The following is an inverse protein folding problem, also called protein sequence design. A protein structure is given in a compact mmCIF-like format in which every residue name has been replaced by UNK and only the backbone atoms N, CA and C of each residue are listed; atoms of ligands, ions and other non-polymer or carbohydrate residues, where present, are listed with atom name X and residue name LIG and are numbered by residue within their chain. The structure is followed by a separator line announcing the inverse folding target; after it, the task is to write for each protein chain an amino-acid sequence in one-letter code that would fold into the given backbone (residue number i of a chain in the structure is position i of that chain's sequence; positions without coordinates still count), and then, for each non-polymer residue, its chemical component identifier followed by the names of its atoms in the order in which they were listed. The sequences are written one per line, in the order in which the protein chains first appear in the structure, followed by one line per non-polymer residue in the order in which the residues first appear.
data_IF_708092620777
#
_entry.id   IF_708092620777
#
_cell.length_a   1.000
_cell.length_b   1.000
_cell.length_c   1.000
_cell.angle_alpha   90.00
_cell.angle_beta   90.00
_cell.angle_gamma   90.00
#
_symmetry.space_group_name_H-M   'P 1'
#
loop_
_entity.id
_entity.type
_entity.pdbx_description
1 polymer ?
#
# COMPACT_ATOMS: atom_id res chain seq x y z
N UNK A 1 18.55 13.63 -11.44
CA UNK A 1 17.47 13.15 -12.21
C UNK A 1 17.15 13.73 -13.64
N UNK A 2 17.41 14.14 -15.09
CA UNK A 2 17.25 14.53 -15.95
C UNK A 2 15.65 13.68 -16.52
N UNK A 3 14.69 14.44 -16.98
CA UNK A 3 13.47 13.74 -17.62
C UNK A 3 14.22 13.57 -18.85
N UNK A 4 14.30 11.63 -19.64
CA UNK A 4 14.58 11.29 -20.71
C UNK A 4 12.36 11.41 -21.59
N UNK A 5 12.95 12.24 -22.40
CA UNK A 5 11.19 12.33 -23.10
C UNK A 5 10.64 10.67 -23.04
N UNK A 6 9.61 10.97 -22.74
CA UNK A 6 8.75 9.75 -22.82
C UNK A 6 8.42 8.80 -21.36
N UNK A 7 8.95 8.96 -20.48
CA UNK A 7 9.23 8.55 -19.15
C UNK A 7 9.37 9.40 -18.03
N UNK A 8 8.15 8.51 -17.19
CA UNK A 8 8.14 8.92 -15.84
C UNK A 8 9.58 9.37 -15.23
N UNK A 9 9.27 10.11 -13.79
CA UNK A 9 10.28 9.82 -12.89
C UNK A 9 10.82 8.37 -12.69
N UNK A 10 9.39 8.04 -11.54
CA UNK A 10 9.43 6.91 -11.20
C UNK A 10 9.79 5.33 -12.03
N UNK A 11 9.14 5.61 -13.48
CA UNK A 11 10.19 4.88 -14.55
C UNK A 11 10.84 4.66 -14.43
N UNK A 12 11.84 5.95 -14.64
CA UNK A 12 13.34 5.92 -14.93
C UNK A 12 13.73 5.48 -13.27
N UNK A 13 13.87 5.60 -12.69
CA UNK A 13 14.07 5.30 -10.55
C UNK A 13 14.33 3.58 -10.94
N UNK A 14 13.26 3.23 -11.62
CA UNK A 14 12.52 1.88 -11.94
C UNK A 14 13.63 1.18 -12.89
N UNK A 15 14.10 1.26 -14.01
CA UNK A 15 14.90 1.12 -14.79
C UNK A 15 15.84 1.47 -14.51
N UNK A 16 16.72 2.42 -13.27
CA UNK A 16 18.03 2.44 -12.83
C UNK A 16 18.14 0.90 -11.73
N UNK A 17 16.97 0.64 -11.26
CA UNK A 17 17.28 -0.29 -10.25
C UNK A 17 17.20 -1.77 -10.89
N UNK A 18 16.24 -1.76 -12.14
CA UNK A 18 16.46 -3.12 -12.72
C UNK A 18 18.18 -3.30 -13.37
N UNK A 19 18.72 -1.97 -13.87
CA UNK A 19 20.04 -2.02 -14.47
C UNK A 19 20.96 -2.43 -12.93
N UNK A 20 20.92 -2.21 -11.81
CA UNK A 20 21.59 -2.41 -10.98
C UNK A 20 21.18 -3.85 -10.29
N UNK A 21 20.42 -4.44 -10.83
CA UNK A 21 20.17 -6.05 -10.89
C UNK A 21 20.46 -6.62 -11.39
N UNK A 22 20.80 -5.98 -12.99
CA UNK A 22 21.13 -6.83 -13.70
C UNK A 22 22.50 -7.04 -13.54
N UNK A 23 23.36 -6.10 -13.17
CA UNK A 23 24.93 -5.79 -12.74
C UNK A 23 24.95 -7.12 -11.60
N UNK A 24 24.64 -7.10 -10.81
CA UNK A 24 24.26 -8.12 -9.63
C UNK A 24 24.80 -7.38 -8.46
N UNK A 25 24.52 -6.67 -8.58
CA UNK A 25 25.13 -5.45 -7.62
C UNK A 25 23.94 -5.26 -7.02
N UNK A 26 22.58 -5.60 -6.88
CA UNK A 26 21.75 -5.54 -6.05
C UNK A 26 20.89 -6.28 -6.27
N UNK A 27 20.33 -7.27 -5.27
CA UNK A 27 19.45 -8.84 -5.27
C UNK A 27 18.60 -8.58 -4.84
N UNK A 28 16.99 -9.02 -5.54
CA UNK A 28 15.64 -9.57 -5.37
C UNK A 28 15.52 -10.29 -3.83
N UNK A 29 15.29 -9.58 -3.25
CA UNK A 29 15.00 -10.44 -2.19
C UNK A 29 13.42 -11.01 -1.98
N UNK A 30 12.62 -10.23 -2.59
CA UNK A 30 11.25 -10.74 -2.67
C UNK A 30 10.53 -10.17 -4.10
N UNK A 31 9.70 -11.22 -4.51
CA UNK A 31 8.64 -10.11 -6.08
C UNK A 31 7.40 -10.27 -5.04
N UNK A 32 7.04 -9.22 -6.43
CA UNK A 32 5.62 -9.24 -6.22
C UNK A 32 4.41 -9.81 -6.90
N UNK A 33 3.50 -10.33 -7.13
CA UNK A 33 2.65 -11.18 -7.68
C UNK A 33 2.77 -10.98 -9.21
N UNK A 34 3.13 -10.00 -9.52
CA UNK A 34 3.34 -9.36 -11.18
C UNK A 34 4.56 -9.59 -11.66
N UNK A 35 5.70 -10.31 -10.62
CA UNK A 35 6.97 -10.03 -11.08
C UNK A 35 8.11 -9.02 -10.98
N UNK A 36 7.63 -8.40 -10.20
CA UNK A 36 8.28 -7.14 -10.29
C UNK A 36 8.91 -6.97 -8.61
N UNK A 37 10.32 -6.55 -8.84
CA UNK A 37 10.89 -6.48 -7.38
C UNK A 37 9.97 -6.10 -6.45
N UNK A 38 9.63 -5.87 -5.08
CA UNK A 38 8.87 -5.59 -4.14
C UNK A 38 9.70 -5.49 -2.85
N UNK A 39 10.95 -6.22 -3.04
CA UNK A 39 12.18 -6.06 -1.89
C UNK A 39 13.34 -6.13 -2.44
N UNK A 40 14.65 -5.37 -2.40
CA UNK A 40 15.74 -6.12 -2.70
C UNK A 40 17.04 -6.35 -1.71
N UNK A 41 18.51 -6.51 -1.56
CA UNK A 41 19.06 -6.52 -0.77
C UNK A 41 20.32 -6.34 -1.57
N UNK A 42 21.65 -5.99 -0.98
CA UNK A 42 22.53 -6.20 -1.52
C UNK A 42 23.77 -7.15 -0.35
N UNK A 43 24.50 -8.01 -1.48
CA UNK A 43 25.52 -9.16 -0.94
C UNK A 43 26.32 -8.52 0.10
N UNK A 44 26.87 -9.49 0.68
CA UNK A 44 27.68 -8.95 1.81
C UNK A 44 29.30 -8.26 1.56
N UNK A 45 29.94 -9.21 0.52
CA UNK A 45 30.93 -8.61 -0.12
C UNK A 45 31.04 -7.64 -1.11
N UNK A 46 29.62 -7.21 -1.77
CA UNK A 46 29.75 -5.82 -2.21
C UNK A 46 29.08 -5.19 -1.29
N UNK A 47 28.48 -5.33 -0.29
CA UNK A 47 28.36 -4.26 1.00
C UNK A 47 29.68 -3.98 1.47
N UNK A 48 30.55 -4.70 1.83
CA UNK A 48 32.01 -4.46 2.55
C UNK A 48 32.70 -3.42 0.90
N UNK A 49 32.35 -3.74 -0.17
CA UNK A 49 32.84 -2.85 -1.17
C UNK A 49 32.66 -1.84 -0.85
N UNK A 50 31.28 -1.70 -0.67
CA UNK A 50 30.70 -0.32 -0.57
C UNK A 50 30.97 0.47 0.43
N UNK A 51 31.07 -0.26 1.63
CA UNK A 51 32.08 0.67 2.51
C UNK A 51 33.40 1.20 2.61
N UNK A 52 34.11 0.04 2.14
CA UNK A 52 35.66 0.56 1.60
C UNK A 52 35.67 2.04 0.50
N UNK A 53 34.62 2.15 -0.59
CA UNK A 53 34.66 2.88 -1.13
C UNK A 53 34.30 4.39 -0.39
N UNK A 54 32.73 3.87 0.18
CA UNK A 54 32.76 5.10 1.48
C UNK A 54 34.13 6.16 2.28
N UNK A 55 35.01 4.66 2.71
CA UNK A 55 35.70 5.43 3.17
C UNK A 55 36.88 6.38 2.44
N UNK A 56 36.72 6.63 0.75
CA UNK A 56 37.98 6.94 0.35
C UNK A 56 37.09 8.06 -0.05
N UNK A 57 36.06 8.45 -0.53
CA UNK A 57 35.20 9.37 -0.57
C UNK A 57 34.40 10.10 0.59
N UNK A 58 33.82 10.13 1.50
CA UNK A 58 33.15 10.52 2.46
C UNK A 58 31.93 10.77 2.25
N UNK A 59 31.26 10.30 1.46
CA UNK A 59 29.92 11.20 0.91
C UNK A 59 28.60 10.35 1.84
N UNK A 60 29.05 9.24 2.22
CA UNK A 60 27.52 8.90 3.63
C UNK A 60 28.46 8.82 4.88
N UNK A 61 27.73 9.32 6.04
CA UNK A 61 28.09 8.17 6.97
C UNK A 61 27.03 7.53 7.82
N UNK A 62 26.73 6.99 8.51
CA UNK A 62 26.38 5.91 9.47
C UNK A 62 26.89 6.73 10.86
N UNK A 63 25.29 6.93 11.63
CA UNK A 63 25.97 7.40 13.25
C UNK A 63 24.99 6.29 13.80
N UNK A 64 25.26 5.61 14.85
CA UNK A 64 25.07 4.35 15.65
C UNK A 64 25.58 4.61 17.51
N UNK A 65 25.05 3.77 17.83
CA UNK A 65 25.86 3.79 19.90
C UNK A 65 26.69 3.16 19.84
N UNK A 66 27.15 2.48 18.68
CA UNK A 66 28.60 1.96 19.00
C UNK A 66 29.49 2.77 18.31
N UNK A 67 29.47 4.20 18.48
CA UNK A 67 30.63 5.30 18.76
C UNK A 67 31.74 5.41 17.58
N UNK A 68 31.69 5.85 16.21
CA UNK A 68 32.45 6.93 15.61
C UNK A 68 32.54 8.22 15.56
N UNK A 69 33.09 9.29 16.10
CA UNK A 69 33.17 10.19 16.98
C UNK A 69 34.58 11.03 16.03
N UNK A 70 34.40 10.91 14.68
CA UNK A 70 35.48 11.72 13.80
C UNK A 70 34.76 12.63 12.54
N UNK A 71 33.87 13.37 12.47
CA UNK A 71 32.97 14.43 11.51
C UNK A 71 34.57 15.09 10.74
N UNK A 72 34.91 14.28 9.90
CA UNK A 72 35.98 14.33 9.11
C UNK A 72 35.56 14.59 7.20
N UNK A 73 35.95 15.97 6.71
CA UNK A 73 35.25 15.44 5.57
C UNK A 73 33.78 16.44 5.19
N UNK A 74 33.54 16.27 3.50
CA UNK A 74 31.97 16.91 3.36
C UNK A 74 31.29 15.61 3.33
N UNK A 75 30.21 15.42 4.34
CA UNK A 75 29.56 14.53 4.31
C UNK A 75 28.10 14.79 3.94
N UNK A 76 27.49 14.21 2.53
CA UNK A 76 26.47 14.51 1.65
C UNK A 76 24.67 14.21 2.16
N UNK A 77 25.08 12.98 2.74
CA UNK A 77 24.56 12.04 3.17
C UNK A 77 24.55 11.64 4.51
N UNK A 78 23.54 11.44 5.67
CA UNK A 78 23.59 11.04 6.99
C UNK A 78 22.34 10.29 7.41
N UNK A 79 22.52 8.98 7.95
CA UNK A 79 22.12 8.14 8.35
C UNK A 79 22.22 8.11 9.62
N UNK A 80 20.86 7.94 11.02
CA UNK A 80 20.94 7.95 12.19
C UNK A 80 20.11 6.85 12.80
N UNK A 81 20.70 5.96 13.65
CA UNK A 81 19.98 5.13 14.84
C UNK A 81 19.72 5.43 15.56
N UNK A 82 20.25 6.76 16.24
CA UNK A 82 20.42 7.06 17.79
C UNK A 82 20.30 8.56 17.69
N UNK A 83 19.71 9.01 18.95
CA UNK A 83 18.83 10.60 18.75
C UNK A 83 19.89 10.97 20.31
N UNK A 84 20.83 10.36 20.61
CA UNK A 84 21.70 10.60 22.00
C UNK A 84 22.22 11.99 21.84
N UNK A 85 23.34 12.18 22.92
CA UNK A 85 24.21 13.38 22.23
C UNK A 85 25.12 13.28 21.75
N UNK A 86 25.42 12.60 21.12
CA UNK A 86 26.60 12.24 20.31
C UNK A 86 26.11 12.90 18.78
N UNK A 87 25.06 12.93 18.86
CA UNK A 87 24.17 13.59 17.31
C UNK A 87 24.35 14.97 17.68
N UNK A 88 23.71 15.35 18.64
CA UNK A 88 23.87 16.93 18.93
C UNK A 88 25.54 17.63 18.09
N UNK A 89 26.46 17.08 18.61
CA UNK A 89 28.19 17.32 17.88
C UNK A 89 28.00 17.10 16.43
N UNK A 90 27.05 16.21 15.66
CA UNK A 90 26.74 16.28 14.34
C UNK A 90 26.19 17.38 13.44
N UNK A 91 25.26 17.82 14.54
CA UNK A 91 24.36 18.60 13.86
C UNK A 91 25.15 20.27 13.39
N UNK A 92 26.60 19.96 13.10
CA UNK A 92 27.06 21.16 12.39
C UNK A 92 27.31 21.20 10.49
N UNK A 93 26.89 19.71 10.12
CA UNK A 93 27.31 19.45 8.91
C UNK A 93 26.30 19.83 7.74
N UNK A 94 26.61 21.16 7.38
CA UNK A 94 26.03 22.01 6.84
C UNK A 94 25.64 21.58 5.24
N UNK A 95 26.72 20.66 4.74
CA UNK A 95 26.72 19.95 3.13
C UNK A 95 25.94 18.90 3.60
N UNK A 96 25.06 18.46 4.41
CA UNK A 96 23.95 17.44 4.20
C UNK A 96 22.97 17.53 3.35
N UNK A 97 22.47 16.74 2.26
CA UNK A 97 21.30 16.83 1.36
C UNK A 97 20.13 15.74 1.22
N UNK A 98 21.05 14.59 2.40
CA UNK A 98 19.84 13.52 2.85
C UNK A 98 20.32 13.08 3.95
N UNK A 99 19.24 13.45 4.77
CA UNK A 99 19.11 12.54 6.10
C UNK A 99 18.05 11.85 6.70
N UNK A 100 18.03 10.12 7.23
CA UNK A 100 17.99 9.33 7.08
C UNK A 100 17.59 9.16 8.97
N UNK A 101 16.70 9.07 9.30
CA UNK A 101 16.52 8.09 10.86
C UNK A 101 15.66 7.35 10.85
N UNK A 102 16.56 6.20 11.11
CA UNK A 102 16.22 4.69 11.71
C UNK A 102 16.02 4.37 13.08
N UNK A 103 15.11 4.44 13.72
CA UNK A 103 14.81 3.96 14.79
C UNK A 103 13.41 3.57 15.49
N UNK A 104 12.99 3.18 16.65
CA UNK A 104 12.01 3.26 17.27
C UNK A 104 11.22 4.21 18.06
N UNK A 105 12.37 4.83 18.52
CA UNK A 105 12.59 5.83 19.86
C UNK A 105 11.34 7.35 19.27
N UNK A 106 11.06 8.16 20.49
CA UNK A 106 10.65 9.67 20.10
C UNK A 106 11.75 9.96 20.25
N UNK A 107 11.76 11.22 18.72
CA UNK A 107 12.69 12.30 18.72
C UNK A 107 12.49 13.26 19.96
N UNK A 108 13.39 13.95 20.82
CA UNK A 108 13.02 15.14 21.66
C UNK A 108 12.88 16.41 20.93
N UNK A 109 12.10 17.42 21.37
CA UNK A 109 11.78 18.55 20.87
C UNK A 109 13.19 19.50 20.39
N UNK A 110 14.23 19.89 21.23
CA UNK A 110 15.01 20.81 20.88
C UNK A 110 15.62 19.79 19.47
N UNK A 111 15.60 18.68 19.83
CA UNK A 111 16.30 17.83 18.33
C UNK A 111 15.55 18.46 17.01
N UNK A 112 14.09 17.89 16.96
CA UNK A 112 13.48 18.34 15.74
C UNK A 112 13.40 19.93 15.49
N UNK A 113 13.44 20.79 16.71
CA UNK A 113 13.94 22.63 15.86
C UNK A 113 15.34 22.91 15.39
N UNK A 114 16.14 21.98 16.18
CA UNK A 114 17.22 22.34 15.51
C UNK A 114 17.68 21.75 14.00
N UNK A 115 17.13 20.38 13.53
CA UNK A 115 17.60 19.97 12.21
C UNK A 115 17.09 21.38 10.86
N UNK A 116 15.91 22.11 11.15
CA UNK A 116 15.43 22.90 10.10
C UNK A 116 16.46 24.25 10.05
N UNK A 117 17.35 24.66 11.18
CA UNK A 117 18.05 25.50 11.24
C UNK A 117 19.48 25.24 10.62
N UNK A 118 20.12 23.99 10.94
CA UNK A 118 21.46 23.33 10.79
C UNK A 118 21.56 22.68 9.37
N UNK A 119 20.62 22.18 8.79
CA UNK A 119 20.60 21.41 7.53
C UNK A 119 19.56 21.88 6.35
N UNK A 120 20.05 23.37 5.97
CA UNK A 120 19.58 24.23 4.96
C UNK A 120 19.05 23.56 3.56
N UNK A 121 20.38 22.63 2.90
CA UNK A 121 20.56 22.12 2.03
C UNK A 121 19.95 20.38 1.91
N UNK A 122 18.95 20.39 2.82
CA UNK A 122 18.36 19.27 3.02
C UNK A 122 17.52 19.07 1.77
N UNK A 123 17.06 17.60 0.55
CA UNK A 123 16.91 17.82 -0.52
C UNK A 123 16.08 16.45 -0.27
N UNK A 124 16.36 15.45 1.02
CA UNK A 124 15.81 14.30 1.79
C UNK A 124 15.42 14.72 2.99
N UNK A 125 14.12 14.47 3.65
CA UNK A 125 14.29 14.26 5.56
C UNK A 125 13.26 13.00 5.32
N UNK A 126 13.96 11.81 6.12
CA UNK A 126 13.24 11.24 6.30
C UNK A 126 13.18 10.15 7.87
N UNK A 127 12.32 10.52 8.49
CA UNK A 127 12.01 10.25 9.94
C UNK A 127 11.69 8.94 9.89
N UNK A 128 11.81 7.92 9.01
CA UNK A 128 11.58 6.47 8.91
C UNK A 128 10.34 5.54 10.32
N UNK A 129 10.77 5.18 11.01
CA UNK A 129 10.25 4.72 12.10
C UNK A 129 10.35 5.63 13.55
N UNK A 130 10.69 7.07 13.57
CA UNK A 130 11.06 7.54 14.72
C UNK A 130 9.78 8.40 14.94
N UNK A 131 9.01 8.36 16.18
CA UNK A 131 8.16 9.24 16.52
C UNK A 131 8.51 10.91 16.63
N UNK A 132 7.59 11.41 16.14
CA UNK A 132 7.43 13.06 16.28
C UNK A 132 6.56 13.35 17.18
N UNK A 133 6.82 14.32 18.36
CA UNK A 133 5.63 14.82 19.15
C UNK A 133 5.28 15.92 19.06
N UNK A 134 6.12 16.55 18.02
CA UNK A 134 5.67 17.89 17.45
C UNK A 134 6.74 18.06 16.14
N UNK A 135 6.03 18.76 14.93
CA UNK A 135 6.72 19.27 13.76
C UNK A 135 7.39 20.56 13.76
N UNK A 136 8.46 20.92 13.90
CA UNK A 136 9.40 21.91 14.41
C UNK A 136 8.58 23.35 13.48
N UNK A 137 8.07 24.60 13.56
CA UNK A 137 7.35 25.56 13.19
C UNK A 137 8.40 26.31 12.27
N UNK A 138 9.42 26.17 12.53
CA UNK A 138 10.56 26.33 11.24
C UNK A 138 11.28 25.45 10.26
N UNK A 139 10.06 24.30 9.93
CA UNK A 139 10.25 23.63 8.91
C UNK A 139 9.85 24.32 7.39
N UNK A 140 9.61 25.47 7.43
CA UNK A 140 10.30 26.63 5.91
C UNK A 140 11.13 26.79 5.64
N UNK A 141 12.22 26.66 6.74
CA UNK A 141 13.48 26.55 5.68
C UNK A 141 13.99 25.64 5.18
N UNK A 142 13.96 24.65 5.17
CA UNK A 142 14.13 23.44 3.88
C UNK A 142 13.95 23.87 2.33
N UNK A 143 14.10 25.06 2.16
CA UNK A 143 13.93 25.53 0.78
C UNK A 143 14.39 24.39 -0.72
N UNK A 144 14.94 23.90 -0.19
CA UNK A 144 15.92 23.04 -1.49
C UNK A 144 14.67 21.49 -0.85
N UNK A 145 14.40 21.21 0.19
CA UNK A 145 13.35 19.87 0.57
C UNK A 145 12.67 19.39 -1.12
N UNK A 146 12.59 17.89 -1.15
CA UNK A 146 12.20 16.87 -1.94
C UNK A 146 11.43 16.45 -1.12
N UNK A 147 11.82 15.62 -0.61
CA UNK A 147 11.51 14.72 -0.35
C UNK A 147 11.46 14.98 1.51
N UNK A 148 9.78 15.08 2.20
CA UNK A 148 9.32 14.75 3.44
C UNK A 148 8.97 13.49 4.20
N UNK A 149 9.92 13.23 5.07
CA UNK A 149 8.54 11.99 5.65
C UNK A 149 8.94 11.97 7.19
N UNK A 150 7.50 11.58 8.44
CA UNK A 150 7.44 11.51 9.41
C UNK A 150 6.52 10.55 9.91
N UNK A 151 6.43 10.50 11.28
CA UNK A 151 5.64 9.58 12.05
C UNK A 151 5.58 10.27 13.41
N UNK A 152 4.02 10.69 13.64
CA UNK A 152 3.15 10.71 14.50
C UNK A 152 3.35 9.99 15.15
N UNK A 153 3.94 10.85 16.55
CA UNK A 153 3.79 9.95 18.08
C UNK A 153 1.87 9.83 18.60
N UNK A 154 1.19 10.55 18.34
CA UNK A 154 -0.26 10.94 18.73
C UNK A 154 -1.12 11.62 18.08
N UNK A 155 -2.33 11.55 18.33
CA UNK A 155 -3.32 12.41 17.70
C UNK A 155 -3.15 14.17 17.82
N UNK A 156 -2.69 14.68 19.01
CA UNK A 156 -2.23 16.28 19.02
C UNK A 156 -1.25 16.73 17.97
N UNK A 157 -0.37 16.09 17.43
CA UNK A 157 0.11 16.24 16.24
C UNK A 157 -0.27 17.15 14.99
N UNK A 158 0.47 18.10 14.71
CA UNK A 158 -0.47 18.54 13.45
C UNK A 158 0.89 19.35 12.52
N UNK A 159 0.48 19.21 11.31
CA UNK A 159 1.25 20.00 10.53
C UNK A 159 1.65 21.52 10.27
N UNK A 160 2.26 22.56 10.84
CA UNK A 160 2.38 23.31 10.76
C UNK A 160 2.40 24.41 9.23
N UNK A 161 1.90 25.35 9.39
CA UNK A 161 1.24 26.41 8.55
C UNK A 161 2.79 26.71 7.56
N UNK A 162 3.71 26.64 7.79
CA UNK A 162 4.69 27.18 6.84
C UNK A 162 5.29 25.69 6.12
N UNK A 163 4.69 24.58 6.38
CA UNK A 163 4.94 23.48 5.23
C UNK A 163 4.78 23.84 4.11
N UNK A 164 3.59 24.83 3.47
CA UNK A 164 3.29 25.80 1.92
C UNK A 164 4.77 26.46 1.82
N UNK A 165 5.27 26.60 2.66
CA UNK A 165 6.98 27.44 2.03
C UNK A 165 8.13 26.38 1.03
N UNK A 166 7.67 24.79 1.46
CA UNK A 166 8.34 23.92 0.65
C UNK A 166 8.03 24.11 -0.70
N UNK A 167 8.58 24.89 -1.65
CA UNK A 167 7.67 24.86 -2.70
C UNK A 167 8.68 24.00 -3.77
N UNK A 168 9.44 23.18 -3.26
CA UNK A 168 9.98 22.31 -3.73
C UNK A 168 10.04 20.79 -3.45
N UNK A 169 9.24 20.55 -2.96
CA UNK A 169 8.77 19.57 -2.54
C UNK A 169 8.09 18.74 -3.35
N UNK A 170 8.47 17.26 -3.64
CA UNK A 170 7.95 16.49 -4.59
C UNK A 170 6.51 15.12 -3.65
N UNK A 171 7.76 15.17 -2.77
CA UNK A 171 6.66 13.78 -1.96
C UNK A 171 7.00 14.13 -0.16
N UNK A 172 5.48 14.04 0.33
CA UNK A 172 5.02 14.20 1.57
C UNK A 172 4.63 12.92 2.04
N UNK A 173 5.09 12.42 3.15
CA UNK A 173 4.84 11.26 3.48
C UNK A 173 4.70 10.98 4.57
N UNK A 174 3.29 10.81 5.51
CA UNK A 174 2.74 11.20 6.68
C UNK A 174 2.45 10.29 7.51
N UNK A 175 3.19 9.18 8.23
CA UNK A 175 3.11 8.10 8.92
C UNK A 175 2.17 8.33 10.55
N UNK A 176 1.81 7.32 11.11
CA UNK A 176 1.15 7.12 12.16
C UNK A 176 -0.10 6.52 12.55
N UNK A 177 -0.89 6.30 13.57
CA UNK A 177 -2.02 5.77 14.14
C UNK A 177 -3.18 6.55 13.65
N UNK A 178 -3.02 7.81 13.69
CA UNK A 178 -4.18 8.63 13.94
C UNK A 178 -4.50 9.81 13.17
N UNK A 179 -5.52 10.13 12.86
CA UNK A 179 -6.07 10.57 12.31
C UNK A 179 -5.31 12.36 11.93
N UNK A 180 -5.16 12.93 11.11
CA UNK A 180 -4.05 13.78 10.48
C UNK A 180 -4.73 15.13 9.76
N UNK A 181 -4.86 16.23 10.17
CA UNK A 181 -5.49 17.47 10.10
C UNK A 181 -4.22 17.96 8.55
N UNK A 182 -4.27 17.95 7.79
CA UNK A 182 -3.43 19.27 6.67
C UNK A 182 -4.03 20.46 6.97
N UNK A 183 -2.90 21.80 6.86
CA UNK A 183 -3.26 23.09 6.75
C UNK A 183 -3.50 23.48 5.41
N UNK A 184 -4.68 24.35 5.53
CA UNK A 184 -5.22 24.64 3.84
C UNK A 184 -3.26 25.57 3.17
N UNK A 185 -2.32 25.46 3.38
CA UNK A 185 -1.07 25.68 3.18
C UNK A 185 -0.10 25.04 2.13
N UNK A 186 -0.60 23.47 2.18
CA UNK A 186 -0.33 22.45 1.47
C UNK A 186 -0.61 22.33 0.08
N UNK A 187 -1.90 23.42 -0.36
CA UNK A 187 -2.27 24.08 -1.42
C UNK A 187 -0.84 24.40 -2.48
N UNK A 188 -0.32 25.18 -1.87
CA UNK A 188 0.70 26.02 -2.16
C UNK A 188 1.71 25.16 -2.74
N UNK A 189 1.95 23.61 -2.64
CA UNK A 189 3.39 23.05 -2.91
C UNK A 189 2.64 22.62 -4.68
N UNK A 190 3.03 23.45 -5.09
CA UNK A 190 3.15 23.05 -7.13
C UNK A 190 3.48 21.80 -7.54
N UNK A 191 4.76 21.63 -6.98
CA UNK A 191 5.48 20.40 -7.76
C UNK A 191 4.69 19.13 -6.50
N UNK A 192 4.54 19.07 -5.87
CA UNK A 192 4.11 17.85 -5.04
C UNK A 192 3.04 16.85 -5.77
N UNK A 193 3.83 15.91 -5.78
CA UNK A 193 3.37 14.66 -6.66
C UNK A 193 3.08 13.70 -5.63
N UNK A 194 3.36 13.45 -4.56
CA UNK A 194 3.17 12.47 -4.00
C UNK A 194 2.27 12.33 -2.46
N UNK A 195 1.61 12.64 -1.86
CA UNK A 195 0.73 12.86 -0.79
C UNK A 195 0.18 11.77 -0.34
N UNK A 196 0.98 10.68 0.77
CA UNK A 196 0.63 9.23 1.46
C UNK A 196 0.56 9.60 3.02
N UNK A 197 -0.41 8.99 3.47
CA UNK A 197 -0.32 8.97 4.90
C UNK A 197 -1.28 7.94 5.26
N UNK A 198 -1.73 8.17 6.77
CA UNK A 198 -2.40 6.43 7.32
C UNK A 198 -3.96 6.93 7.20
N UNK A 199 -4.43 8.16 7.93
CA UNK A 199 -5.76 8.82 8.03
C UNK A 199 -5.67 10.25 7.37
N UNK A 200 -5.68 10.77 6.24
CA UNK A 200 -5.48 12.56 5.88
C UNK A 200 -6.61 12.98 5.77
N UNK A 201 -6.84 14.40 6.41
CA UNK A 201 -7.86 15.46 6.53
C UNK A 201 -7.47 16.37 5.49
N UNK A 202 -8.54 16.48 4.84
CA UNK A 202 -7.75 17.32 3.43
C UNK A 202 -9.12 18.74 4.13
N UNK A 203 -9.79 18.68 4.67
CA UNK A 203 -11.07 20.00 4.83
C UNK A 203 -10.83 20.89 4.54
N UNK A 204 -9.39 21.80 4.90
CA UNK A 204 -8.46 22.85 4.86
C UNK A 204 -8.29 22.91 3.30
N UNK A 205 -8.51 22.04 2.65
CA UNK A 205 -8.34 21.97 1.09
C UNK A 205 -9.66 21.96 0.32
N UNK A 206 -10.58 22.33 0.81
CA UNK A 206 -11.78 22.08 -0.16
C UNK A 206 -12.15 22.92 -0.97
N UNK A 207 -11.13 24.03 -1.06
CA UNK A 207 -11.45 24.78 -2.38
C UNK A 207 -9.54 25.34 -2.91
N UNK A 208 -9.03 24.37 -2.30
CA UNK A 208 -7.41 24.46 -3.00
C UNK A 208 -6.87 22.60 -3.20
N UNK A 209 -7.46 21.69 -3.10
CA UNK A 209 -6.92 20.62 -3.60
C UNK A 209 -6.73 20.25 -5.28
N UNK A 210 -7.89 20.51 -5.91
CA UNK A 210 -7.93 20.81 -7.41
C UNK A 210 -6.88 21.74 -8.33
N UNK A 211 -6.49 22.96 -7.41
CA UNK A 211 -5.24 23.15 -7.84
C UNK A 211 -3.81 23.11 -7.50
N UNK A 212 -3.87 21.34 -7.22
CA UNK A 212 -2.70 20.97 -6.83
C UNK A 212 -2.22 19.93 -7.97
N UNK A 213 -2.52 20.38 -9.38
CA UNK A 213 -2.37 19.67 -10.74
C UNK A 213 -0.84 18.99 -10.87
N UNK A 214 0.40 19.02 -9.77
CA UNK A 214 1.24 18.19 -10.02
C UNK A 214 0.99 16.66 -9.37
N UNK A 215 -0.28 16.20 -8.26
CA UNK A 215 -0.31 14.94 -7.92
C UNK A 215 -0.77 14.32 -8.65
N UNK A 216 0.10 12.86 -8.24
CA UNK A 216 0.34 11.36 -9.06
C UNK A 216 -0.15 10.50 -8.00
N UNK A 217 -0.11 11.01 -6.94
CA UNK A 217 -0.53 9.65 -5.66
C UNK A 217 -1.20 10.31 -4.52
N UNK A 218 -2.34 10.07 -4.22
CA UNK A 218 -3.34 10.84 -3.08
C UNK A 218 -3.85 9.23 -2.33
N UNK A 219 -3.22 9.17 -0.75
CA UNK A 219 -3.57 8.06 -0.80
C UNK A 219 -4.21 8.11 1.19
N UNK A 220 -5.16 7.56 1.42
CA UNK A 220 -5.92 7.22 2.87
C UNK A 220 -6.43 8.28 2.89
N UNK A 221 -7.27 9.01 2.33
CA UNK A 221 -7.69 10.41 2.79
C UNK A 221 -9.36 10.01 3.42
N UNK A 222 -9.39 9.97 4.14
CA UNK A 222 -10.57 10.49 5.36
C UNK A 222 -11.34 11.41 4.84
N UNK A 223 -12.91 10.97 4.21
CA UNK A 223 -14.14 11.76 4.24
C UNK A 223 -15.54 11.82 5.13
N UNK A 224 -15.37 11.51 6.25
CA UNK A 224 -16.17 11.14 6.83
C UNK A 224 -15.81 12.62 8.14
N UNK A 225 -16.04 13.67 7.45
CA UNK A 225 -16.03 14.96 7.65
C UNK A 225 -17.21 15.55 6.56
N UNK A 226 -17.80 17.10 7.24
CA UNK A 226 -18.22 17.99 6.82
C UNK A 226 -17.93 18.71 5.44
N UNK A 227 -18.26 19.34 4.59
CA UNK A 227 -17.17 19.40 3.48
C UNK A 227 -16.25 18.73 2.33
N UNK A 228 -16.87 16.96 2.90
CA UNK A 228 -16.06 15.84 1.79
C UNK A 228 -16.79 16.45 0.49
N UNK A 229 -17.78 16.49 -0.23
CA UNK A 229 -18.65 17.01 -1.59
C UNK A 229 -17.41 18.20 -2.18
N UNK A 230 -16.81 18.95 -1.52
CA UNK A 230 -15.91 20.63 -1.88
C UNK A 230 -15.02 19.94 -2.31
N UNK A 231 -14.35 19.10 -1.32
CA UNK A 231 -13.39 17.90 -1.46
C UNK A 231 -13.17 16.56 -2.46
N UNK A 232 -14.13 15.96 -2.86
CA UNK A 232 -14.09 15.74 -3.89
C UNK A 232 -14.29 15.83 -5.02
N UNK A 233 -14.87 17.27 -4.92
CA UNK A 233 -15.28 18.00 -6.56
C UNK A 233 -13.75 18.44 -6.42
N UNK A 234 -13.34 19.03 -5.95
CA UNK A 234 -11.72 19.36 -6.20
C UNK A 234 -10.61 18.48 -6.78
N UNK A 235 -10.62 17.21 -6.65
CA UNK A 235 -10.16 15.75 -6.72
C UNK A 235 -10.26 15.42 -8.14
N UNK A 236 -11.81 15.07 -8.68
CA UNK A 236 -11.97 15.49 -10.02
C UNK A 236 -11.00 16.50 -11.36
N UNK A 237 -10.28 17.55 -10.52
CA UNK A 237 -9.41 18.31 -11.14
C UNK A 237 -7.71 17.56 -11.40
N UNK A 238 -7.92 16.91 -10.74
CA UNK A 238 -6.14 16.63 -10.71
C UNK A 238 -6.46 15.50 -11.98
N UNK A 239 -6.06 15.66 -13.11
CA UNK A 239 -6.13 14.96 -14.52
C UNK A 239 -4.45 14.35 -14.22
N UNK A 240 -3.53 14.26 -13.45
CA UNK A 240 -2.56 13.13 -13.73
C UNK A 240 -2.43 12.60 -12.47
N UNK A 241 -3.60 12.45 -11.83
CA UNK A 241 -3.69 11.37 -10.57
C UNK A 241 -3.55 10.23 -11.06
N UNK A 242 -2.65 9.32 -10.45
CA UNK A 242 -2.19 7.66 -11.10
C UNK A 242 -2.68 6.04 -9.88
N UNK A 243 -2.72 7.12 -8.55
CA UNK A 243 -3.02 6.38 -7.18
C UNK A 243 -3.97 6.87 -6.04
N UNK A 244 -5.25 6.17 -6.26
CA UNK A 244 -5.86 7.38 -5.41
C UNK A 244 -6.54 6.12 -4.13
N UNK A 245 -6.60 7.03 -3.19
CA UNK A 245 -6.99 6.15 -1.92
C UNK A 245 -7.92 6.93 -0.88
N UNK A 246 -9.25 6.72 -0.80
CA UNK A 246 -10.47 6.92 0.06
C UNK A 246 -10.84 6.00 1.02
N UNK A 247 -11.17 6.90 2.06
CA UNK A 247 -11.33 6.07 3.15
C UNK A 247 -12.84 6.97 3.82
N UNK A 248 -13.93 6.26 3.87
CA UNK A 248 -15.35 6.65 4.76
C UNK A 248 -16.22 7.32 4.12
N UNK A 249 -16.23 7.16 2.28
CA UNK A 249 -16.88 8.05 1.28
C UNK A 249 -18.47 7.44 1.53
N UNK A 250 -18.64 8.67 1.98
CA UNK A 250 -20.27 8.35 2.07
C UNK A 250 -21.20 8.14 0.97
N UNK A 251 -22.39 7.66 1.43
CA UNK A 251 -23.56 7.69 0.25
C UNK A 251 -24.12 8.93 -0.40
N UNK A 252 -23.88 10.61 0.25
CA UNK A 252 -24.49 11.51 -0.18
C UNK A 252 -23.53 12.04 -1.22
N UNK A 253 -22.33 11.43 -1.18
CA UNK A 253 -21.21 11.60 -2.00
C UNK A 253 -21.09 11.09 -3.16
N UNK A 254 -21.74 9.58 -3.21
CA UNK A 254 -21.56 8.70 -4.33
C UNK A 254 -21.33 9.46 -5.73
N UNK A 255 -22.31 10.21 -6.13
CA UNK A 255 -22.70 11.04 -7.51
C UNK A 255 -21.31 11.83 -7.55
N UNK A 256 -21.17 12.81 -6.81
CA UNK A 256 -19.80 13.70 -7.10
C UNK A 256 -18.61 13.20 -6.91
N UNK A 257 -18.67 11.83 -6.38
CA UNK A 257 -17.00 11.34 -6.73
C UNK A 257 -17.43 10.18 -8.00
N UNK A 258 -18.65 9.86 -7.90
CA UNK A 258 -18.36 9.18 -9.47
C UNK A 258 -18.09 9.63 -10.01
N UNK A 259 -18.66 11.45 -10.63
CA UNK A 259 -18.77 12.01 -11.65
C UNK A 259 -16.74 12.41 -11.47
N UNK A 260 -16.48 12.80 -10.11
CA UNK A 260 -15.16 13.19 -10.24
C UNK A 260 -14.08 12.25 -10.59
N UNK A 261 -14.50 10.45 -10.57
CA UNK A 261 -13.67 9.47 -10.86
C UNK A 261 -13.73 9.77 -12.66
N UNK A 262 -14.58 9.74 -13.13
CA UNK A 262 -14.61 9.75 -14.87
C UNK A 262 -13.84 10.47 -15.43
N UNK A 263 -13.54 12.17 -14.75
CA UNK A 263 -12.50 12.78 -14.81
C UNK A 263 -10.79 12.75 -14.85
N UNK A 264 -10.90 11.44 -13.96
CA UNK A 264 -9.50 10.45 -14.06
C UNK A 264 -8.95 9.75 -14.83
N UNK A 265 -8.62 9.95 -16.31
CA UNK A 265 -8.48 9.08 -17.45
C UNK A 265 -6.90 8.89 -17.15
N UNK A 266 -6.09 9.30 -16.48
CA UNK A 266 -4.71 8.31 -15.86
C UNK A 266 -4.84 7.48 -14.55
N UNK A 267 -5.87 6.86 -13.73
CA UNK A 267 -6.09 6.28 -12.77
C UNK A 267 -5.63 4.86 -13.31
N UNK A 268 -4.53 4.58 -12.28
CA UNK A 268 -4.27 3.29 -12.54
C UNK A 268 -4.49 2.54 -11.55
N UNK A 269 -4.95 2.85 -9.51
CA UNK A 269 -5.25 2.80 -8.66
C UNK A 269 -6.09 3.14 -7.80
N UNK A 270 -7.47 2.30 -7.55
CA UNK A 270 -8.23 3.08 -7.02
C UNK A 270 -8.80 2.12 -5.45
N UNK A 271 -8.67 2.34 -4.38
CA UNK A 271 -8.89 2.15 -2.87
C UNK A 271 -10.17 3.02 -2.54
N UNK A 272 -11.24 2.47 -2.19
CA UNK A 272 -12.19 3.02 -1.54
C UNK A 272 -12.65 2.07 -0.52
N UNK A 273 -12.22 2.40 0.88
CA UNK A 273 -12.21 1.71 2.38
C UNK A 273 -13.31 2.41 3.25
N UNK A 274 -14.55 1.72 3.36
CA UNK A 274 -15.46 2.07 4.08
C UNK A 274 -15.50 1.26 5.15
N UNK A 275 -14.86 1.50 6.36
CA UNK A 275 -14.74 0.95 7.90
C UNK A 275 -16.06 0.49 8.13
N UNK A 276 -17.14 1.66 8.41
CA UNK A 276 -18.34 1.65 9.18
C UNK A 276 -19.77 0.97 8.05
N UNK A 277 -20.47 -0.11 8.96
CA UNK A 277 -20.96 -1.26 7.82
C UNK A 277 -22.40 -0.42 7.37
N UNK A 278 -22.87 0.96 7.38
CA UNK A 278 -23.95 1.38 6.64
C UNK A 278 -23.52 2.35 5.07
N UNK A 279 -21.79 2.37 5.12
CA UNK A 279 -21.56 3.39 4.35
C UNK A 279 -21.66 2.07 2.24
N UNK A 280 -22.56 2.43 1.60
CA UNK A 280 -22.57 1.81 0.23
C UNK A 280 -21.26 2.43 -0.71
N UNK A 281 -20.74 1.45 -1.51
CA UNK A 281 -19.83 1.85 -2.63
C UNK A 281 -19.88 1.70 -3.54
N UNK A 282 -21.24 2.56 -4.48
CA UNK A 282 -22.34 2.10 -5.69
C UNK A 282 -22.06 3.32 -6.55
N UNK A 283 -20.64 2.88 -6.65
CA UNK A 283 -20.37 4.22 -8.41
C UNK A 283 -20.74 3.49 -9.88
N UNK A 284 -21.28 4.85 -10.11
CA UNK A 284 -21.75 4.52 -11.55
C UNK A 284 -20.74 5.68 -12.46
N UNK A 285 -19.68 5.03 -13.03
CA UNK A 285 -18.70 5.37 -13.79
C UNK A 285 -18.93 5.54 -15.33
N UNK A 286 -19.77 6.25 -15.93
CA UNK A 286 -19.82 6.36 -17.41
C UNK A 286 -19.11 6.16 -18.22
N UNK A 287 -17.87 6.48 -17.91
CA UNK A 287 -16.53 6.60 -18.37
C UNK A 287 -14.93 6.04 -17.40
N UNK A 288 -15.49 5.01 -17.26
CA UNK A 288 -14.84 4.08 -16.64
C UNK A 288 -12.94 4.49 -16.82
N UNK A 289 -12.07 4.47 -15.61
CA UNK A 289 -10.57 4.79 -16.29
C UNK A 289 -10.14 3.39 -16.52
N UNK A 290 -9.72 3.71 -18.08
CA UNK A 290 -9.14 2.22 -18.67
C UNK A 290 -7.54 2.38 -18.40
N UNK A 291 -7.43 2.77 -17.75
CA UNK A 291 -5.51 2.21 -17.10
C UNK A 291 -5.77 1.61 -15.45
N UNK A 292 -6.87 1.43 -15.11
CA UNK A 292 -6.87 0.92 -13.78
C UNK A 292 -6.71 -0.45 -14.13
N UNK A 293 -5.59 -0.81 -12.68
CA UNK A 293 -4.94 -1.62 -12.69
C UNK A 293 -4.87 -2.67 -11.68
N UNK A 294 -5.24 -1.90 -10.51
CA UNK A 294 -5.55 -2.00 -8.87
C UNK A 294 -7.01 -1.40 -8.40
N UNK A 295 -8.35 -1.93 -8.51
CA UNK A 295 -9.77 -1.87 -7.65
C UNK A 295 -9.78 -2.32 -6.34
N UNK A 296 -10.04 -1.82 -5.21
CA UNK A 296 -10.03 -2.41 -3.92
C UNK A 296 -11.76 -1.40 -3.53
N UNK A 297 -12.65 -2.24 -3.15
CA UNK A 297 -13.94 -1.34 -3.43
C UNK A 297 -14.48 -2.64 -1.55
N UNK A 298 -14.16 -1.56 -0.74
CA UNK A 298 -14.52 -2.11 0.79
C UNK A 298 -15.42 -1.27 1.68
N UNK A 299 -17.00 -1.72 1.20
CA UNK A 299 -18.23 -0.78 1.72
C UNK A 299 -19.17 -1.82 0.96
N UNK A 300 -20.38 -1.50 1.13
CA UNK A 300 -21.61 -2.50 0.66
C UNK A 300 -21.82 -2.41 -0.35
N UNK A 301 -22.27 -3.02 -1.26
CA UNK A 301 -22.38 -3.07 -2.72
C UNK A 301 -23.59 -3.65 -2.64
N UNK A 302 -24.83 -2.67 -3.31
CA UNK A 302 -25.48 -3.52 -4.31
C UNK A 302 -25.78 -4.65 -5.12
N UNK A 303 -25.10 -4.40 -5.90
CA UNK A 303 -24.58 -5.46 -7.30
C UNK A 303 -23.65 -5.21 -7.67
N UNK A 304 -22.73 -5.74 -8.43
CA UNK A 304 -21.52 -5.53 -8.78
C UNK A 304 -21.77 -4.44 -10.14
N UNK A 305 -20.67 -3.31 -9.90
CA UNK A 305 -20.97 -2.29 -10.74
C UNK A 305 -20.26 -2.58 -12.36
N UNK A 306 -21.26 -2.49 -13.31
CA UNK A 306 -21.11 -2.89 -14.76
C UNK A 306 -20.19 -2.17 -15.21
N UNK A 307 -19.50 -1.34 -14.92
CA UNK A 307 -18.32 -0.93 -15.82
C UNK A 307 -17.07 -1.50 -15.13
N UNK A 308 -17.03 -2.44 -14.00
CA UNK A 308 -16.18 -3.13 -13.81
C UNK A 308 -15.28 -3.90 -14.42
N UNK A 309 -16.82 -4.79 -15.48
CA UNK A 309 -16.54 -5.71 -16.66
C UNK A 309 -15.68 -5.41 -17.88
N UNK A 310 -15.94 -3.89 -18.22
CA UNK A 310 -15.16 -3.48 -19.41
C UNK A 310 -13.39 -3.22 -18.85
N UNK A 311 -13.13 -2.98 -17.71
CA UNK A 311 -11.86 -2.77 -17.44
C UNK A 311 -10.66 -4.02 -17.89
N UNK A 312 -10.14 -3.97 -18.98
CA UNK A 312 -9.36 -5.02 -19.45
C UNK A 312 -7.96 -5.05 -19.12
N UNK A 313 -7.65 -4.09 -18.34
CA UNK A 313 -6.18 -4.43 -17.11
C UNK A 313 -5.94 -4.19 -16.29
N UNK A 314 -7.31 -4.89 -15.16
CA UNK A 314 -7.32 -5.11 -14.10
C UNK A 314 -6.43 -6.14 -13.82
N UNK A 315 -5.50 -6.12 -12.85
CA UNK A 315 -4.95 -7.22 -12.30
C UNK A 315 -5.28 -7.48 -10.79
N UNK A 316 -5.69 -6.73 -9.96
CA UNK A 316 -6.31 -6.89 -8.71
C UNK A 316 -7.17 -6.32 -8.75
N UNK A 317 -8.16 -6.99 -7.79
CA UNK A 317 -9.34 -7.35 -7.76
C UNK A 317 -9.70 -7.66 -6.01
N UNK A 318 -10.33 -6.11 -5.38
CA UNK A 318 -10.82 -6.49 -3.77
C UNK A 318 -12.07 -5.86 -3.61
N UNK A 319 -13.09 -6.59 -3.08
CA UNK A 319 -14.14 -6.40 -3.25
C UNK A 319 -14.63 -7.28 -1.86
N UNK A 320 -15.96 -6.53 -1.46
CA UNK A 320 -17.06 -7.18 -0.27
C UNK A 320 -18.19 -7.53 -1.27
N UNK A 321 -18.51 -8.60 -1.60
CA UNK A 321 -19.36 -9.18 -2.27
C UNK A 321 -21.18 -8.77 -2.00
N UNK A 322 -22.02 -8.27 -2.97
CA UNK A 322 -22.85 -7.62 -2.59
C UNK A 322 -23.84 -8.76 -2.07
N UNK A 323 -24.97 -8.32 -1.30
CA UNK A 323 -25.72 -9.47 -0.69
C UNK A 323 -26.42 -10.03 -1.64
N UNK A 324 -26.22 -11.06 -1.84
CA UNK A 324 -27.14 -12.46 -2.77
C UNK A 324 -26.67 -13.64 -2.57
N UNK A 325 -27.90 -14.12 -2.58
CA UNK A 325 -27.35 -15.76 -2.71
C UNK A 325 -26.57 -16.48 -4.22
N UNK A 326 -26.98 -15.68 -5.11
CA UNK A 326 -26.20 -15.75 -6.62
C UNK A 326 -24.83 -15.84 -5.97
N UNK A 327 -24.36 -16.94 -6.89
CA UNK A 327 -22.78 -17.45 -7.06
C UNK A 327 -21.85 -15.82 -7.58
N UNK A 328 -21.29 -14.97 -6.85
CA UNK A 328 -20.55 -14.10 -7.45
C UNK A 328 -19.16 -13.99 -8.39
N UNK A 329 -19.19 -15.33 -8.48
CA UNK A 329 -18.03 -15.74 -9.61
C UNK A 329 -18.41 -16.03 -10.85
N UNK A 330 -20.08 -15.64 -10.70
CA UNK A 330 -20.54 -16.10 -12.06
C UNK A 330 -20.46 -14.49 -12.94
N UNK A 331 -20.29 -13.30 -12.21
CA UNK A 331 -20.23 -11.98 -13.10
C UNK A 331 -18.84 -11.99 -13.46
N UNK A 332 -18.00 -12.47 -12.46
CA UNK A 332 -16.80 -12.45 -12.39
C UNK A 332 -15.72 -12.76 -13.42
N UNK A 333 -16.22 -13.94 -13.58
CA UNK A 333 -15.92 -14.78 -15.28
C UNK A 333 -15.46 -14.50 -16.76
N UNK A 334 -15.75 -13.22 -17.04
CA UNK A 334 -14.84 -12.42 -17.75
C UNK A 334 -13.95 -11.61 -17.45
N UNK A 335 -13.33 -11.45 -16.10
CA UNK A 335 -12.03 -10.93 -15.48
C UNK A 335 -11.01 -12.05 -15.45
N UNK A 336 -10.11 -12.39 -16.72
CA UNK A 336 -9.38 -13.60 -17.22
C UNK A 336 -7.63 -13.03 -17.01
N UNK A 337 -7.00 -11.64 -16.80
CA UNK A 337 -6.32 -11.17 -16.62
C UNK A 337 -5.93 -11.00 -14.97
N UNK A 338 -6.53 -11.40 -13.96
CA UNK A 338 -6.48 -10.95 -12.85
C UNK A 338 -5.50 -11.72 -12.22
N UNK A 339 -4.53 -11.10 -11.82
CA UNK A 339 -3.20 -12.07 -10.46
C UNK A 339 -3.95 -12.14 -9.69
N UNK A 340 -4.54 -11.12 -8.76
CA UNK A 340 -5.02 -11.52 -7.31
C UNK A 340 -6.61 -10.85 -7.30
N UNK A 341 -7.25 -12.04 -6.42
CA UNK A 341 -8.38 -11.59 -6.15
C UNK A 341 -8.97 -11.70 -4.89
N UNK A 342 -9.47 -10.79 -4.23
CA UNK A 342 -9.93 -10.68 -3.29
C UNK A 342 -11.60 -10.80 -3.05
N UNK A 343 -11.85 -11.98 -2.03
CA UNK A 343 -13.16 -11.94 -1.92
C UNK A 343 -13.58 -11.97 -0.51
N UNK A 344 -14.50 -10.48 0.09
CA UNK A 344 -15.46 -10.68 0.91
C UNK A 344 -16.76 -10.72 1.47
N UNK A 345 -17.11 -12.15 1.74
CA UNK A 345 -18.09 -12.86 1.51
C UNK A 345 -19.79 -12.23 2.97
N UNK A 346 -18.80 -11.36 3.15
CA UNK A 346 -19.79 -11.14 4.58
C UNK A 346 -21.43 -10.52 4.56
N UNK A 347 -21.62 -10.21 3.26
CA UNK A 347 -22.96 -10.04 3.17
C UNK A 347 -23.35 -11.15 1.88
N UNK A 348 -22.73 -12.52 1.68
CA UNK A 348 -22.88 -13.19 0.68
C UNK A 348 -23.70 -14.04 1.52
N UNK A 349 -24.85 -14.75 0.79
CA UNK A 349 -25.88 -15.77 1.39
C UNK A 349 -25.97 -17.01 1.15
N UNK A 350 -25.52 -17.66 -0.17
CA UNK A 350 -25.10 -18.31 -0.85
C UNK A 350 -24.28 -19.62 -0.02
N UNK A 351 -24.36 -20.89 -0.72
CA UNK A 351 -23.62 -22.01 0.59
C UNK A 351 -22.55 -22.13 -0.38
N UNK A 352 -22.64 -21.91 -1.28
CA UNK A 352 -21.23 -22.56 -2.21
C UNK A 352 -21.02 -21.56 -3.37
N UNK A 353 -19.53 -21.48 -3.76
CA UNK A 353 -18.78 -21.29 -4.82
C UNK A 353 -17.96 -22.24 -5.75
N UNK A 354 -18.60 -21.63 -7.14
CA UNK A 354 -18.40 -22.45 -7.59
C UNK A 354 -17.26 -22.24 -8.87
N UNK A 355 -16.09 -22.67 -9.19
CA UNK A 355 -14.92 -22.29 -9.98
C UNK A 355 -15.02 -23.29 -11.03
N UNK A 356 -15.69 -22.76 -12.45
CA UNK A 356 -15.73 -23.33 -13.39
C UNK A 356 -14.47 -23.65 -14.17
N UNK A 357 -14.51 -24.70 -14.96
CA UNK A 357 -13.31 -24.75 -16.04
C UNK A 357 -13.24 -23.44 -17.11
N UNK A 358 -12.11 -23.22 -17.37
CA UNK A 358 -11.74 -22.33 -17.94
C UNK A 358 -11.82 -20.94 -16.97
N UNK A 359 -12.03 -20.81 -16.45
CA UNK A 359 -11.77 -19.68 -15.10
C UNK A 359 -10.32 -18.59 -14.66
N UNK A 360 -10.82 -17.46 -14.37
CA UNK A 360 -9.27 -17.26 -13.63
C UNK A 360 -7.95 -17.50 -14.29
N UNK A 361 -7.89 -17.69 -15.51
CA UNK A 361 -6.14 -18.47 -15.92
C UNK A 361 -4.61 -17.78 -15.44
N UNK A 362 -5.20 -16.76 -14.99
CA UNK A 362 -3.74 -16.14 -14.80
C UNK A 362 -3.69 -15.52 -13.47
N UNK A 363 -4.84 -16.55 -12.50
CA UNK A 363 -5.38 -16.13 -11.45
C UNK A 363 -3.44 -16.74 -10.53
N UNK A 364 -3.28 -16.13 -9.67
CA UNK A 364 -1.47 -16.60 -8.62
C UNK A 364 -2.09 -16.49 -7.48
N UNK A 365 -2.70 -15.53 -6.72
CA UNK A 365 -3.36 -15.38 -5.32
C UNK A 365 -4.73 -15.14 -5.46
N UNK A 366 -5.36 -16.28 -4.42
CA UNK A 366 -6.96 -16.14 -4.24
C UNK A 366 -7.15 -15.70 -2.95
N UNK A 367 -7.73 -14.77 -2.39
CA UNK A 367 -8.42 -14.78 -1.01
C UNK A 367 -9.69 -15.07 -0.66
N UNK A 368 -10.45 -16.19 -0.22
CA UNK A 368 -11.87 -15.45 -0.02
C UNK A 368 -12.19 -15.34 1.91
N UNK A 369 -12.67 -14.78 1.89
CA UNK A 369 -12.86 -13.99 3.19
C UNK A 369 -14.02 -13.90 3.88
N UNK A 370 -14.55 -13.71 5.45
CA UNK A 370 -15.33 -13.91 6.15
C UNK A 370 -16.54 -14.49 5.50
N UNK A 371 -16.96 -15.27 5.64
CA UNK A 371 -18.29 -15.84 5.76
C UNK A 371 -19.32 -17.06 6.37
N UNK A 372 -20.81 -15.99 6.53
CA UNK A 372 -21.27 -16.72 7.56
C UNK A 372 -22.03 -17.70 7.54
N UNK A 373 -22.01 -18.27 5.84
CA UNK A 373 -23.01 -19.36 5.65
C UNK A 373 -22.46 -20.17 4.11
N UNK A 374 -21.28 -19.67 3.92
CA UNK A 374 -20.64 -20.62 2.75
C UNK A 374 -20.39 -22.16 3.53
N UNK A 375 -20.51 -23.07 2.79
CA UNK A 375 -20.26 -24.35 3.26
C UNK A 375 -19.83 -25.35 2.49
N UNK A 376 -19.24 -24.84 1.23
CA UNK A 376 -18.49 -25.55 0.13
C UNK A 376 -18.20 -24.80 -0.88
N UNK A 377 -16.55 -24.95 -1.35
CA UNK A 377 -15.95 -24.58 -2.14
C UNK A 377 -16.15 -25.28 -3.48
N UNK A 378 -15.94 -25.51 -4.46
CA UNK A 378 -16.32 -26.34 -6.02
C UNK A 378 -15.16 -26.08 -6.51
N UNK A 379 -14.04 -26.55 -7.32
CA UNK A 379 -13.01 -25.99 -7.89
C UNK A 379 -12.97 -26.98 -9.23
N UNK A 380 -13.39 -27.20 -10.73
CA UNK A 380 -13.53 -27.61 -11.73
C UNK A 380 -11.92 -27.84 -12.04
N UNK A 381 -12.03 -29.21 -12.55
CA UNK A 381 -10.19 -28.99 -13.60
C UNK A 381 -10.49 -27.88 -14.76
N UNK A 382 -9.13 -27.23 -15.09
CA UNK A 382 -9.29 -26.30 -15.98
C UNK A 382 -9.05 -24.94 -14.95
N UNK A 383 -9.70 -25.03 -13.75
CA UNK A 383 -10.35 -23.66 -12.76
C UNK A 383 -8.71 -23.81 -12.31
N UNK A 384 -8.42 -22.13 -12.53
CA UNK A 384 -7.38 -21.48 -12.25
C UNK A 384 -5.69 -21.77 -12.20
N UNK A 385 -5.67 -22.51 -13.31
CA UNK A 385 -4.43 -23.18 -13.57
C UNK A 385 -3.07 -22.86 -12.75
N UNK A 386 -3.07 -21.47 -12.68
CA UNK A 386 -2.05 -20.73 -12.49
C UNK A 386 -2.05 -20.18 -10.54
N UNK A 387 -2.89 -20.80 -9.90
CA UNK A 387 -2.71 -20.02 -8.44
C UNK A 387 -1.78 -20.86 -8.04
N UNK A 388 -1.19 -20.30 -7.52
CA UNK A 388 0.11 -20.06 -5.93
C UNK A 388 -0.08 -19.98 -4.54
N UNK A 389 -0.97 -19.21 -4.55
CA UNK A 389 -1.88 -18.97 -3.20
C UNK A 389 -3.34 -18.87 -2.62
N UNK A 390 -3.60 -19.43 -2.03
CA UNK A 390 -5.07 -20.17 -1.47
C UNK A 390 -5.15 -19.60 -0.05
N UNK A 391 -5.84 -18.69 0.15
CA UNK A 391 -6.45 -18.12 1.45
C UNK A 391 -7.74 -18.52 1.77
N UNK A 392 -8.34 -19.02 2.29
CA UNK A 392 -9.76 -19.41 3.67
C UNK A 392 -9.49 -18.82 4.65
N UNK A 393 -10.08 -17.38 4.84
CA UNK A 393 -10.12 -17.04 5.82
C UNK A 393 -11.59 -16.68 6.34
N UNK A 394 -11.73 -16.98 8.13
CA UNK A 394 -13.06 -16.12 8.52
C UNK A 394 -13.96 -17.04 8.11
N UNK A 395 -14.23 -18.54 7.24
CA UNK A 395 -14.96 -19.26 6.77
C UNK A 395 -15.98 -19.69 7.88
N UNK A 396 -16.58 -19.59 8.66
CA UNK A 396 -17.23 -20.24 9.81
C UNK A 396 -17.95 -21.40 9.95
N UNK A 397 -18.51 -21.65 8.44
CA UNK A 397 -19.46 -22.67 8.21
C UNK A 397 -19.31 -23.65 7.01
N UNK A 398 -18.04 -23.66 6.74
CA UNK A 398 -17.30 -24.07 5.52
C UNK A 398 -16.89 -25.27 6.31
N UNK A 399 -17.31 -26.72 5.55
CA UNK A 399 -17.41 -27.77 5.89
C UNK A 399 -16.21 -28.46 5.79
N UNK A 400 -15.58 -28.56 4.35
CA UNK A 400 -14.34 -29.09 4.28
C UNK A 400 -13.30 -28.43 2.90
N UNK A 401 -12.17 -29.08 3.13
CA UNK A 401 -11.32 -28.64 1.86
C UNK A 401 -12.32 -28.24 1.00
N UNK A 402 -11.72 -27.36 0.07
CA UNK A 402 -12.50 -27.32 -1.63
C UNK A 402 -12.40 -28.51 -2.49
N UNK A 403 -13.43 -28.99 -2.67
CA UNK A 403 -13.30 -29.94 -3.14
C UNK A 403 -13.12 -30.13 -4.68
N UNK A 404 -12.32 -30.77 -5.23
CA UNK A 404 -11.22 -30.54 -6.80
C UNK A 404 -9.98 -29.73 -6.28
N UNK A 405 -9.91 -29.62 -5.02
CA UNK A 405 -8.15 -28.90 -4.65
C UNK A 405 -6.84 -29.49 -5.70
N UNK A 406 -7.63 -30.70 -5.95
CA UNK A 406 -6.18 -31.25 -6.34
C UNK A 406 -5.96 -30.84 -7.87
N UNK A 407 -6.84 -30.09 -8.63
CA UNK A 407 -6.43 -29.89 -9.81
C UNK A 407 -5.59 -28.50 -9.62
N UNK A 408 -5.10 -27.61 -8.79
CA UNK A 408 -4.48 -26.51 -8.20
C UNK A 408 -2.93 -27.20 -8.34
N UNK A 409 -2.39 -27.39 -9.70
CA UNK A 409 -1.19 -28.35 -9.42
C UNK A 409 -0.04 -27.35 -9.57
N UNK A 410 -0.25 -25.84 -9.58
CA UNK A 410 0.88 -24.88 -9.21
C UNK A 410 0.88 -24.56 -7.32
N UNK A 411 0.05 -24.64 -6.64
CA UNK A 411 -0.20 -24.65 -5.39
C UNK A 411 0.57 -24.35 -4.74
N UNK A 412 1.14 -23.59 -4.04
CA UNK A 412 2.52 -23.37 -3.24
C UNK A 412 2.23 -23.22 -1.36
N UNK A 413 0.99 -22.27 -1.60
CA UNK A 413 0.85 -22.09 -0.27
C UNK A 413 -0.42 -22.10 0.04
N UNK A 414 -1.24 -22.73 1.27
CA UNK A 414 -2.71 -23.40 1.20
C UNK A 414 -2.67 -22.60 2.50
N UNK A 415 -3.64 -21.27 3.31
CA UNK A 415 -3.85 -20.50 4.12
C UNK A 415 -5.14 -20.79 5.12
N UNK A 416 -5.38 -21.43 6.16
CA UNK A 416 -7.12 -21.97 6.41
C UNK A 416 -7.00 -20.91 7.71
N UNK A 417 -7.83 -20.17 8.29
CA UNK A 417 -7.72 -19.63 9.64
C UNK A 417 -9.44 -19.27 10.12
N UNK A 418 -9.88 -19.70 11.25
CA UNK A 418 -11.14 -18.85 10.88
C UNK A 418 -12.07 -20.15 10.78
N UNK A 419 -12.18 -20.84 10.55
CA UNK A 419 -13.06 -22.59 10.14
C UNK A 419 -13.64 -22.86 11.78
N UNK A 420 -14.64 -23.81 11.30
CA UNK A 420 -15.29 -24.37 12.64
C UNK A 420 -13.85 -25.42 12.98
N UNK A 421 -14.53 -25.69 14.57
CA UNK A 421 -13.59 -27.09 14.87
C UNK A 421 -13.40 -28.25 14.25
N UNK A 422 -14.80 -28.65 13.73
CA UNK A 422 -14.77 -30.11 13.26
C UNK A 422 -14.68 -30.29 11.26
N UNK A 423 -14.08 -28.68 11.21
CA UNK A 423 -13.59 -28.61 9.61
C UNK A 423 -12.56 -30.10 9.60
N UNK A 424 -11.62 -29.84 10.27
CA UNK A 424 -10.41 -31.01 10.43
C UNK A 424 -10.90 -32.27 10.19
N UNK A 425 -11.60 -33.05 11.00
CA UNK A 425 -12.33 -34.28 11.08
C UNK A 425 -13.69 -34.43 9.70
N UNK A 426 -13.77 -33.35 9.22
CA UNK A 426 -14.92 -33.90 8.21
C UNK A 426 -14.10 -33.99 6.52
N UNK A 427 -12.99 -33.25 6.59
CA UNK A 427 -12.10 -33.38 5.30
C UNK A 427 -11.84 -34.79 4.50
N UNK A 428 -11.95 -34.97 3.41
CA UNK A 428 -11.29 -36.19 2.74
C UNK A 428 -10.04 -36.35 3.55
N UNK A 429 -9.25 -37.55 3.43
CA UNK A 429 -8.19 -37.91 3.92
C UNK A 429 -7.10 -37.78 2.87
N UNK A 430 -8.16 -37.94 1.48
CA UNK A 430 -7.43 -38.04 0.31
C UNK A 430 -6.95 -36.49 -0.32
N UNK A 431 -7.68 -35.68 0.24
CA UNK A 431 -7.35 -34.16 0.13
C UNK A 431 -6.26 -33.72 0.63
N UNK A 432 -6.15 -34.09 2.26
CA UNK A 432 -5.21 -33.69 3.09
C UNK A 432 -3.75 -34.25 2.77
N UNK A 433 -3.90 -35.68 2.59
CA UNK A 433 -2.57 -36.16 1.81
C UNK A 433 -2.13 -35.65 0.60
N UNK A 434 -2.92 -35.17 -0.59
CA UNK A 434 -2.26 -34.85 -1.80
C UNK A 434 -1.81 -33.50 -1.36
N UNK A 435 -2.51 -32.70 -0.29
CA UNK A 435 -1.76 -31.01 -0.16
C UNK A 435 -0.19 -31.50 0.55
N UNK A 436 -0.40 -32.08 1.23
CA UNK A 436 1.04 -33.12 1.92
C UNK A 436 2.20 -32.97 1.41
N UNK A 437 2.00 -33.99 0.11
CA UNK A 437 2.50 -34.51 -0.89
C UNK A 437 2.88 -33.82 -1.72
N UNK A 438 2.08 -32.79 -2.20
CA UNK A 438 2.24 -32.11 -3.08
C UNK A 438 3.38 -30.79 -2.65
N UNK A 439 3.30 -31.09 -1.27
CA UNK A 439 4.59 -29.65 -0.91
C UNK A 439 3.84 -28.32 -0.43
N UNK A 440 3.23 -28.38 -0.93
CA UNK A 440 2.23 -26.93 -0.30
C UNK A 440 2.22 -26.51 0.79
N UNK A 441 2.89 -25.47 1.45
CA UNK A 441 2.92 -24.75 3.01
C UNK A 441 1.49 -24.56 3.26
N UNK A 442 1.17 -25.59 4.45
CA UNK A 442 -0.09 -25.30 5.22
C UNK A 442 0.46 -24.60 6.29
N UNK A 443 -0.28 -23.18 6.29
CA UNK A 443 -0.49 -22.62 7.23
C UNK A 443 -1.87 -22.18 7.97
N UNK A 444 -2.20 -22.68 9.38
CA UNK A 444 -3.22 -22.57 10.10
C UNK A 444 -3.10 -22.54 11.84
N UNK A 445 -3.54 -21.80 11.92
CA UNK A 445 -3.82 -21.60 13.49
C UNK A 445 -4.32 -22.92 13.92
N UNK A 446 -5.53 -23.69 13.46
CA UNK A 446 -5.95 -24.90 14.58
C UNK A 446 -5.16 -26.33 13.18
N UNK A 447 -3.79 -25.96 12.60
CA UNK A 447 -3.54 -26.79 12.07
C UNK A 447 -2.82 -27.80 13.00
N UNK A 448 -2.37 -27.71 14.02
CA UNK A 448 -2.72 -28.51 15.59
C UNK A 448 -3.29 -29.51 15.88
N UNK A 449 -4.86 -29.03 15.64
CA UNK A 449 -5.79 -29.44 16.02
C UNK A 449 -5.94 -30.65 14.76
N UNK A 450 -6.47 -30.04 13.68
CA UNK A 450 -6.40 -30.73 12.38
C UNK A 450 -5.15 -32.27 12.20
N UNK A 451 -4.00 -31.53 12.47
CA UNK A 451 -3.03 -32.93 12.25
C UNK A 451 -3.61 -33.93 13.12
N UNK A 452 -3.13 -33.72 14.54
CA UNK A 452 -3.81 -34.23 15.86
C UNK A 452 -5.36 -35.28 15.74
N UNK A 453 -6.63 -34.69 15.00
CA UNK A 453 -7.67 -35.62 15.00
C UNK A 453 -7.50 -36.74 13.45
N UNK A 454 -6.38 -36.80 13.08
CA UNK A 454 -5.76 -37.53 12.15
C UNK A 454 -4.42 -38.40 12.61
N UNK A 455 -3.72 -38.57 13.72
CA UNK A 455 -2.70 -39.13 14.01
C UNK A 455 -3.34 -40.23 14.95
#
# INVERSE_FOLDING_TARGET
MKEEKGKTMEELAEGYLIELIHRSLVQVSSLRIDGKAKGCRVHDLIRDMILQKNKDFNFCKHISDDGQTSLGGIIRRLSITTIDDVFRECINGSHVRSLFCFGNKEISTSFSREIPTKYRLLKVLDFEDFLMKNIPNNLGNFIHLKYLSFKSSNSGVKVPKPIGMLQNLETLVVRGEYFMELPKEISKLRKLRHLIGHRLSLIQLKDGIGEMKSLQTLRRVSLDMDGAAEVIKGLGKLKLIRDLGLLEVHKENERIFSFSINEMQHLEKLRVLNFKYNNFVDLNLISPPTMLQKLILNGRLKEFPEWMFALQNLTVLRLVCPYSVKDPLQSLKSMQHLLILLLDLSMYKGLHLHFQDGWFQKLKELRVDHSYKLREIIIDKGSMPSLKTLSLMRLFNLKNIPTGIQHLEKLEELWIAGVDDEFGERSSTEDWNWIMDHGANIYSKDFNKIKKSRT
#
